data_IF_455101927203
#
_entry.id   IF_455101927203
#
_cell.length_a   1.000
_cell.length_b   1.000
_cell.length_c   1.000
_cell.angle_alpha   90.00
_cell.angle_beta   90.00
_cell.angle_gamma   90.00
#
_symmetry.space_group_name_H-M   'P 1'
#
loop_
_entity.id
_entity.type
_entity.pdbx_description
1 polymer ?
#
# COMPACT_ATOMS: atom_id res chain seq x y z
N UNK A 1 -21.15 23.56 0.25
CA UNK A 1 -19.75 22.34 0.35
C UNK A 1 -18.63 23.04 -0.58
N UNK A 2 -17.37 22.57 0.36
CA UNK A 2 -16.56 23.12 -0.96
C UNK A 2 -15.09 21.75 -0.62
N UNK A 3 -15.44 20.89 -0.70
CA UNK A 3 -15.15 19.60 -1.29
C UNK A 3 -14.65 19.30 -2.72
N UNK A 4 -13.30 19.64 -2.70
CA UNK A 4 -12.60 19.63 -4.15
C UNK A 4 -13.03 17.98 -4.98
N UNK A 5 -13.41 18.14 -5.87
CA UNK A 5 -14.00 16.89 -6.40
C UNK A 5 -12.51 15.86 -6.25
N UNK A 6 -12.32 14.67 -6.76
CA UNK A 6 -11.09 13.79 -6.98
C UNK A 6 -10.28 13.69 -7.67
N UNK A 7 -11.01 14.66 -8.87
CA UNK A 7 -9.94 14.36 -10.05
C UNK A 7 -9.77 16.08 -10.30
N UNK A 8 -9.78 16.97 -9.24
CA UNK A 8 -9.36 18.67 -9.27
C UNK A 8 -8.57 18.53 -8.27
N UNK A 9 -8.19 17.88 -7.69
CA UNK A 9 -7.47 17.95 -6.42
C UNK A 9 -5.98 18.08 -6.73
N UNK A 10 -5.37 17.52 -8.03
CA UNK A 10 -4.09 17.92 -8.16
C UNK A 10 -3.71 18.78 -8.88
N UNK A 11 -5.17 19.59 -9.68
CA UNK A 11 -5.08 20.98 -10.33
C UNK A 11 -4.97 21.70 -8.90
N UNK A 12 -5.52 21.59 -8.14
CA UNK A 12 -5.54 22.47 -6.56
C UNK A 12 -4.11 22.40 -6.02
N UNK A 13 -4.00 21.65 -6.14
CA UNK A 13 -2.49 21.09 -5.06
C UNK A 13 -1.44 21.66 -6.49
N UNK A 14 -1.52 22.00 -7.70
CA UNK A 14 -0.29 22.47 -8.39
C UNK A 14 -0.56 24.13 -8.47
N UNK A 15 -2.10 24.73 -8.26
CA UNK A 15 -2.29 25.91 -8.03
C UNK A 15 -3.37 25.88 -6.96
N UNK A 16 -2.62 26.26 -5.89
CA UNK A 16 -3.98 26.62 -4.72
C UNK A 16 -4.10 27.84 -4.43
N UNK A 17 -6.09 28.03 -4.19
CA UNK A 17 -6.62 29.03 -4.50
C UNK A 17 -5.66 30.02 -2.83
N UNK A 18 -5.55 31.21 -2.89
CA UNK A 18 -5.49 32.28 -1.85
C UNK A 18 -6.51 32.45 -1.05
N UNK A 19 -7.74 32.27 -1.16
CA UNK A 19 -8.98 32.52 -0.93
C UNK A 19 -9.55 30.93 0.30
N UNK A 20 -8.44 30.37 0.15
CA UNK A 20 -8.44 28.73 1.04
C UNK A 20 -7.86 28.29 1.75
N UNK A 21 -6.93 29.32 2.54
CA UNK A 21 -5.53 29.20 3.24
C UNK A 21 -5.45 28.05 4.30
N UNK A 22 -6.98 27.43 4.52
CA UNK A 22 -6.60 25.95 5.27
C UNK A 22 -7.37 24.83 4.64
N UNK A 23 -6.27 24.11 4.62
CA UNK A 23 -6.28 22.98 3.60
C UNK A 23 -6.02 21.76 4.35
N UNK A 24 -7.36 21.02 4.48
CA UNK A 24 -7.51 19.64 4.88
C UNK A 24 -7.25 18.36 3.87
N UNK A 25 -6.20 17.87 3.97
CA UNK A 25 -5.94 16.34 3.45
C UNK A 25 -6.37 14.82 4.23
N UNK A 26 -6.82 13.81 3.56
CA UNK A 26 -7.18 13.06 4.28
C UNK A 26 -7.80 11.87 3.21
N UNK A 27 -7.27 10.65 3.68
CA UNK A 27 -7.98 9.57 3.01
C UNK A 27 -7.34 8.12 3.48
N UNK A 28 -7.61 7.12 2.90
CA UNK A 28 -6.77 5.92 3.50
C UNK A 28 -5.43 5.62 2.65
N UNK A 29 -5.29 6.68 1.43
CA UNK A 29 -3.97 6.14 1.31
C UNK A 29 -3.03 7.22 1.68
N UNK A 30 -1.89 6.71 2.97
CA UNK A 30 -1.41 7.62 3.93
C UNK A 30 -0.25 8.03 2.62
N UNK A 31 0.18 7.81 1.56
CA UNK A 31 1.47 7.73 1.20
C UNK A 31 0.82 9.24 0.26
N UNK A 32 -0.39 9.09 -0.43
CA UNK A 32 -0.71 10.00 -0.98
C UNK A 32 -1.16 11.50 -0.28
N UNK A 33 -1.38 11.27 0.76
CA UNK A 33 -2.10 12.22 1.65
C UNK A 33 -0.37 12.90 1.94
N UNK A 34 0.21 12.07 2.60
CA UNK A 34 1.66 13.21 2.96
C UNK A 34 2.18 13.76 1.57
N UNK A 35 2.11 13.08 0.49
CA UNK A 35 2.76 13.33 -1.03
C UNK A 35 2.13 14.74 -1.08
N UNK A 36 0.61 15.19 -1.15
CA UNK A 36 0.17 16.66 -1.57
C UNK A 36 0.19 17.21 -0.62
N UNK A 37 0.06 16.83 0.84
CA UNK A 37 0.66 17.53 2.04
C UNK A 37 1.87 18.21 2.07
N UNK A 38 3.30 17.52 1.25
CA UNK A 38 4.57 18.06 1.37
C UNK A 38 4.58 18.97 -0.41
N UNK A 39 3.69 18.38 -1.27
CA UNK A 39 3.60 19.38 -2.15
C UNK A 39 2.89 20.93 -2.45
N UNK A 40 1.99 20.64 -1.11
CA UNK A 40 1.19 22.21 -1.18
C UNK A 40 2.14 23.14 0.16
N UNK A 41 2.69 22.29 0.94
CA UNK A 41 3.82 23.08 2.00
C UNK A 41 5.11 23.63 0.91
N UNK A 42 5.76 23.33 -0.01
CA UNK A 42 6.45 23.42 -1.03
C UNK A 42 6.14 24.72 -2.08
N UNK A 43 4.68 24.39 -2.37
CA UNK A 43 4.02 25.60 -3.09
C UNK A 43 4.00 26.98 -2.00
N UNK A 44 3.68 26.91 -0.70
CA UNK A 44 3.81 28.28 -0.29
C UNK A 44 4.28 28.40 1.00
N UNK A 45 5.99 28.06 0.71
CA UNK A 45 6.99 28.48 1.76
C UNK A 45 7.98 29.08 0.33
N UNK A 46 9.03 29.70 0.35
CA UNK A 46 10.10 29.83 0.03
C UNK A 46 11.37 28.81 0.15
N UNK A 47 11.58 28.37 1.43
CA UNK A 47 12.30 26.97 1.89
C UNK A 47 11.57 26.37 3.03
N UNK A 48 11.40 25.38 2.53
CA UNK A 48 10.68 24.10 3.39
C UNK A 48 11.98 23.60 4.86
N UNK A 49 12.90 24.10 4.74
CA UNK A 49 13.79 23.73 5.71
C UNK A 49 14.24 25.09 6.76
N UNK A 50 13.52 26.37 6.43
CA UNK A 50 13.64 27.93 7.32
C UNK A 50 12.56 27.40 8.20
N UNK A 51 13.01 27.50 10.12
CA UNK A 51 11.93 26.82 10.92
C UNK A 51 10.86 27.79 11.30
N UNK A 52 11.18 29.36 10.53
CA UNK A 52 10.49 30.71 10.67
C UNK A 52 9.73 31.10 9.41
N UNK A 53 9.55 30.10 8.31
CA UNK A 53 9.03 29.98 7.27
C UNK A 53 7.94 28.81 7.19
N UNK A 54 8.29 27.69 8.15
CA UNK A 54 7.42 26.56 7.91
C UNK A 54 7.56 26.24 9.60
N UNK A 55 6.43 25.78 10.34
CA UNK A 55 6.20 25.31 11.55
C UNK A 55 5.52 24.51 11.48
N UNK A 56 5.75 22.96 12.12
CA UNK A 56 5.24 21.93 12.11
C UNK A 56 4.66 21.06 13.55
N UNK A 57 3.03 20.79 13.74
CA UNK A 57 2.75 21.07 14.39
C UNK A 57 2.31 19.29 14.81
N UNK A 58 2.02 19.06 15.95
CA UNK A 58 1.85 17.41 16.21
C UNK A 58 0.22 17.32 16.59
N UNK A 59 -0.41 16.36 16.62
CA UNK A 59 -1.91 16.44 16.76
C UNK A 59 -1.79 16.25 18.65
N UNK A 60 -0.68 16.11 19.26
CA UNK A 60 -1.00 15.94 20.31
C UNK A 60 -0.29 17.09 21.34
N UNK A 61 0.36 18.20 20.55
CA UNK A 61 0.08 19.58 20.84
C UNK A 61 -1.42 20.58 20.81
N UNK A 62 -1.55 19.95 19.65
CA UNK A 62 -3.14 20.67 19.19
C UNK A 62 -4.35 20.39 20.12
N UNK A 63 -3.94 18.91 20.67
CA UNK A 63 -5.12 18.50 21.30
C UNK A 63 -5.06 19.05 22.97
N UNK A 64 -3.21 19.53 23.23
CA UNK A 64 -3.60 20.22 24.59
C UNK A 64 -3.59 21.60 24.52
N UNK A 65 -3.48 22.08 23.49
CA UNK A 65 -3.53 23.58 23.03
C UNK A 65 -4.17 24.05 21.74
N UNK A 66 -5.38 24.36 21.90
CA UNK A 66 -6.23 24.63 20.26
C UNK A 66 -5.78 26.01 19.93
N UNK A 67 -5.27 26.81 20.82
CA UNK A 67 -5.00 27.98 20.47
C UNK A 67 -3.74 28.13 19.73
N UNK A 68 -3.23 27.37 20.05
CA UNK A 68 -1.65 27.29 19.32
C UNK A 68 -1.52 27.16 17.82
N UNK A 69 -2.75 26.47 16.61
CA UNK A 69 -2.64 26.76 15.59
C UNK A 69 -3.18 27.63 14.87
N UNK A 70 -4.11 28.87 15.51
CA UNK A 70 -4.61 30.29 15.56
C UNK A 70 -3.39 31.26 15.63
N UNK A 71 -2.48 31.06 16.80
CA UNK A 71 -1.50 31.81 17.05
C UNK A 71 -0.07 31.97 16.19
N UNK A 72 -0.17 30.52 15.88
CA UNK A 72 1.03 31.07 14.47
C UNK A 72 0.55 31.07 13.39
N UNK A 73 -0.53 30.63 12.56
CA UNK A 73 -1.17 31.32 11.28
C UNK A 73 -1.52 32.64 11.34
N UNK A 74 -1.25 33.29 12.76
CA UNK A 74 -1.62 34.99 12.47
C UNK A 74 -0.07 35.64 12.89
N UNK A 75 1.42 34.83 12.92
CA UNK A 75 2.00 35.27 13.23
C UNK A 75 2.50 35.53 12.18
N UNK A 76 3.27 36.90 12.07
CA UNK A 76 3.89 37.74 11.14
C UNK A 76 4.75 37.51 10.70
N UNK A 77 5.72 36.65 9.47
CA UNK A 77 7.66 36.59 9.39
C UNK A 77 8.21 37.86 9.82
N UNK A 78 8.77 38.27 10.63
CA UNK A 78 9.97 38.81 10.94
C UNK A 78 10.87 39.77 9.84
N UNK A 79 11.10 38.69 9.16
CA UNK A 79 11.75 39.10 7.80
C UNK A 79 10.95 38.92 6.23
N UNK A 80 9.93 39.33 6.48
CA UNK A 80 9.25 38.53 5.64
C UNK A 80 9.20 37.36 4.70
N UNK A 81 8.18 37.29 3.52
CA UNK A 81 8.50 36.20 2.80
C UNK A 81 7.03 35.27 3.11
N UNK A 82 6.71 34.02 2.69
CA UNK A 82 5.85 33.53 2.44
C UNK A 82 5.72 32.27 3.74
N UNK A 83 4.98 32.00 4.67
CA UNK A 83 4.90 31.24 5.90
C UNK A 83 3.59 30.32 5.77
N UNK A 84 3.88 29.03 6.32
CA UNK A 84 2.68 27.49 6.11
C UNK A 84 3.04 27.24 7.95
N UNK A 85 2.14 26.37 8.10
CA UNK A 85 1.91 25.75 9.00
C UNK A 85 0.92 24.34 8.78
N UNK A 86 2.15 23.42 9.02
CA UNK A 86 2.03 22.24 8.67
C UNK A 86 1.43 20.96 9.85
N UNK A 87 0.14 20.87 9.94
CA UNK A 87 -0.27 20.17 11.45
C UNK A 87 -0.92 18.75 10.35
N UNK A 88 -0.40 18.08 11.51
CA UNK A 88 -0.03 16.38 11.85
C UNK A 88 -1.25 16.24 12.76
N UNK A 89 -2.78 15.55 12.09
CA UNK A 89 -4.09 14.93 13.03
C UNK A 89 -3.73 14.10 13.29
N UNK A 90 -3.23 12.84 12.12
CA UNK A 90 -3.19 11.41 12.23
C UNK A 90 -4.91 11.21 12.65
N UNK A 91 -5.36 10.10 13.44
CA UNK A 91 -6.44 9.94 13.93
C UNK A 91 -7.10 10.78 15.21
N UNK A 92 -6.39 11.60 15.11
CA UNK A 92 -6.82 12.54 16.50
C UNK A 92 -7.97 13.67 15.95
N UNK A 93 -8.73 14.05 16.77
CA UNK A 93 -10.12 15.01 16.65
C UNK A 93 -9.33 16.57 16.56
N UNK A 94 -8.67 17.11 15.95
CA UNK A 94 -8.50 18.67 15.99
C UNK A 94 -8.63 19.12 15.63
N UNK A 95 -10.13 19.49 15.73
CA UNK A 95 -11.51 20.48 14.63
C UNK A 95 -11.70 21.64 15.91
N UNK A 96 -11.53 21.60 16.88
CA UNK A 96 -11.11 22.50 17.82
C UNK A 96 -10.16 23.81 17.54
N UNK A 97 -9.13 23.44 17.24
CA UNK A 97 -7.94 24.04 16.97
C UNK A 97 -8.24 24.73 15.28
N UNK A 98 -8.55 24.31 14.22
CA UNK A 98 -8.96 24.43 13.06
C UNK A 98 -10.19 25.37 13.12
N UNK A 99 -11.41 25.17 14.05
CA UNK A 99 -12.46 26.08 14.28
C UNK A 99 -11.94 27.43 14.57
N UNK A 100 -10.99 27.87 15.16
CA UNK A 100 -10.14 28.63 15.96
C UNK A 100 -9.79 29.96 14.65
N UNK A 101 -8.93 28.68 13.76
CA UNK A 101 -8.51 29.41 12.82
C UNK A 101 -9.35 29.76 11.52
N UNK A 102 -10.43 29.19 11.27
CA UNK A 102 -11.13 29.69 10.24
C UNK A 102 -11.70 30.78 11.13
N UNK A 103 -12.40 31.02 12.20
CA UNK A 103 -13.02 32.19 12.84
C UNK A 103 -12.26 33.35 12.55
N UNK A 104 -11.27 33.44 12.21
CA UNK A 104 -9.67 34.64 12.03
C UNK A 104 -9.95 35.15 10.69
N UNK A 105 -9.44 36.83 10.86
CA UNK A 105 -9.38 36.99 9.79
C UNK A 105 -8.45 36.53 8.96
N UNK A 106 -8.62 36.70 7.11
CA UNK A 106 -7.63 35.55 6.40
C UNK A 106 -6.09 36.26 6.70
N UNK A 107 -5.78 35.52 6.86
CA UNK A 107 -4.38 35.59 6.57
C UNK A 107 -3.13 34.80 5.53
N UNK A 108 -2.25 35.41 5.05
CA UNK A 108 -1.36 34.89 4.17
C UNK A 108 -1.01 33.85 4.02
N UNK A 109 -0.92 33.63 5.93
CA UNK A 109 0.03 31.50 5.94
C UNK A 109 -1.19 30.61 5.36
N UNK A 110 -0.72 30.04 5.14
CA UNK A 110 -1.06 28.76 4.81
C UNK A 110 -0.89 27.37 6.09
N UNK A 111 -2.45 27.20 5.99
CA UNK A 111 -2.18 26.21 6.92
C UNK A 111 -2.46 24.55 6.41
N UNK A 112 -1.87 23.90 6.29
CA UNK A 112 -1.88 22.46 5.76
C UNK A 112 -1.93 21.27 6.94
N UNK A 113 -3.64 20.63 6.95
CA UNK A 113 -3.65 19.52 7.82
C UNK A 113 -3.53 18.04 6.96
N UNK A 114 -2.87 17.48 7.70
CA UNK A 114 -3.15 16.23 6.80
C UNK A 114 -3.44 15.16 7.95
N UNK A 115 -4.58 14.47 7.74
CA UNK A 115 -5.37 14.02 8.50
C UNK A 115 -5.55 11.68 7.78
N UNK A 116 -5.41 10.83 8.71
CA UNK A 116 -5.60 9.62 8.09
C UNK A 116 -7.19 9.85 7.33
N UNK A 117 -7.83 8.38 7.25
CA UNK A 117 -9.44 8.25 6.90
C UNK A 117 -10.16 8.81 7.62
N UNK A 118 -11.12 10.02 7.27
CA UNK A 118 -11.79 10.32 8.04
C UNK A 118 -13.60 10.04 7.43
N UNK A 119 -14.35 10.06 8.24
CA UNK A 119 -15.51 9.31 7.59
C UNK A 119 -16.08 10.49 7.49
N UNK A 120 -17.21 10.66 6.79
CA UNK A 120 -17.98 11.58 6.34
C UNK A 120 -18.33 12.79 7.50
N UNK A 121 -18.86 12.47 8.54
CA UNK A 121 -19.06 12.86 9.75
C UNK A 121 -18.21 13.23 11.00
N UNK A 122 -17.15 12.85 10.56
CA UNK A 122 -15.99 13.33 11.12
C UNK A 122 -15.74 14.66 11.79
N UNK A 123 -16.01 15.45 12.82
CA UNK A 123 -15.75 16.77 12.85
C UNK A 123 -15.06 17.58 11.82
N UNK A 124 -13.60 16.77 12.48
CA UNK A 124 -12.22 17.76 11.64
C UNK A 124 -13.12 17.89 9.70
N UNK A 125 -13.53 17.14 9.35
CA UNK A 125 -13.75 16.97 8.01
C UNK A 125 -14.85 17.46 7.82
N UNK A 126 -15.87 17.76 8.60
CA UNK A 126 -17.15 18.89 8.92
C UNK A 126 -17.01 20.12 8.55
N UNK A 127 -15.99 20.62 9.65
CA UNK A 127 -15.53 22.22 9.41
C UNK A 127 -15.23 22.51 8.15
N UNK A 128 -14.06 21.79 7.85
CA UNK A 128 -13.02 22.17 7.02
C UNK A 128 -14.14 22.28 5.55
N UNK A 129 -15.38 21.28 5.14
CA UNK A 129 -16.00 20.85 4.25
C UNK A 129 -17.24 22.30 3.94
N UNK A 130 -17.28 22.73 5.36
CA UNK A 130 -18.21 23.84 5.34
C UNK A 130 -17.97 25.12 5.77
N UNK A 131 -16.68 25.62 5.65
CA UNK A 131 -15.92 26.54 5.75
C UNK A 131 -15.71 27.20 4.43
N UNK A 132 -15.65 28.78 4.15
CA UNK A 132 -15.76 29.16 2.44
C UNK A 132 -14.49 29.30 2.32
N UNK A 133 -13.93 29.36 3.56
CA UNK A 133 -12.09 30.20 3.73
C UNK A 133 -11.01 28.51 3.29
N UNK A 134 -11.68 27.21 3.50
CA UNK A 134 -11.04 26.08 3.88
C UNK A 134 -11.38 25.34 2.78
N UNK A 135 -10.27 24.00 2.19
CA UNK A 135 -10.56 23.29 1.25
C UNK A 135 -10.48 21.98 1.62
N UNK A 136 -10.85 20.77 1.53
CA UNK A 136 -11.46 19.39 2.04
C UNK A 136 -10.31 18.73 0.58
N UNK A 137 -9.26 17.80 0.76
CA UNK A 137 -8.60 17.09 -0.25
C UNK A 137 -8.85 15.79 -0.12
N UNK A 138 -10.12 14.88 -0.51
CA UNK A 138 -9.81 13.50 -0.24
C UNK A 138 -8.48 12.60 -1.24
N UNK A 139 -8.08 11.97 -0.89
CA UNK A 139 -6.90 10.92 -1.06
C UNK A 139 -7.20 9.45 -0.95
N UNK A 140 -7.79 9.14 -2.15
CA UNK A 140 -8.45 7.89 -2.35
C UNK A 140 -7.57 6.94 -3.21
N UNK A 141 -7.41 5.84 -3.40
CA UNK A 141 -6.27 4.60 -3.15
C UNK A 141 -6.44 5.33 -5.35
N UNK A 142 -5.30 4.68 -5.66
CA UNK A 142 -5.19 5.33 -7.13
C UNK A 142 -5.78 4.11 -7.70
N UNK A 143 -6.79 4.59 -8.94
CA UNK A 143 -7.09 3.62 -10.22
C UNK A 143 -6.39 3.42 -10.78
N UNK A 144 -6.22 2.63 -11.94
CA UNK A 144 -5.14 2.38 -13.05
C UNK A 144 -4.77 3.35 -13.59
N UNK A 145 -6.02 4.44 -13.89
CA UNK A 145 -5.58 5.66 -14.64
C UNK A 145 -4.56 6.62 -13.91
N UNK A 146 -4.51 6.39 -12.40
CA UNK A 146 -3.73 7.36 -11.38
C UNK A 146 -2.34 6.97 -11.68
N UNK A 147 -2.40 5.00 -11.82
CA UNK A 147 -1.27 4.52 -11.65
C UNK A 147 -0.43 4.94 -12.46
N UNK A 148 -1.09 4.69 -14.11
CA UNK A 148 -0.78 4.73 -15.36
C UNK A 148 -0.09 6.08 -15.84
N UNK A 149 -0.41 7.14 -14.88
CA UNK A 149 -0.06 8.70 -14.94
C UNK A 149 1.20 8.93 -14.24
N UNK A 150 1.57 7.98 -13.01
CA UNK A 150 2.46 8.57 -11.74
C UNK A 150 3.48 7.65 -12.80
N UNK A 151 3.32 6.16 -13.15
CA UNK A 151 4.36 5.48 -14.12
C UNK A 151 5.04 6.38 -14.97
N UNK A 152 4.21 6.88 -16.18
CA UNK A 152 4.59 7.55 -17.20
C UNK A 152 5.40 9.16 -16.62
N UNK A 153 4.80 9.78 -15.37
CA UNK A 153 5.50 10.26 -14.80
C UNK A 153 6.71 10.13 -14.32
N UNK A 154 7.26 8.91 -13.39
CA UNK A 154 8.76 8.56 -13.18
C UNK A 154 9.80 8.40 -14.31
N UNK A 155 8.59 7.50 -15.07
CA UNK A 155 9.42 6.95 -16.23
C UNK A 155 10.18 8.44 -16.93
N UNK A 156 9.25 8.87 -17.01
CA UNK A 156 9.71 10.68 -17.92
C UNK A 156 10.92 11.33 -17.47
N UNK A 157 10.93 11.38 -16.12
CA UNK A 157 11.48 12.14 -15.00
C UNK A 157 12.66 11.54 -15.36
N UNK A 158 13.01 10.10 -15.45
CA UNK A 158 14.02 9.19 -15.42
C UNK A 158 14.82 9.16 -16.73
N UNK A 159 14.04 9.70 -17.59
CA UNK A 159 14.24 9.66 -19.21
C UNK A 159 14.56 8.26 -20.04
N UNK A 160 13.34 7.46 -19.26
CA UNK A 160 13.24 5.98 -19.99
C UNK A 160 11.99 5.98 -20.47
N UNK A 161 12.21 4.90 -20.75
CA UNK A 161 10.65 4.49 -21.38
C UNK A 161 10.24 2.96 -21.00
N UNK A 162 8.94 2.41 -20.95
CA UNK A 162 8.70 1.59 -20.58
C UNK A 162 7.67 0.50 -21.57
N UNK A 163 8.16 -0.59 -21.98
CA UNK A 163 7.73 -1.55 -23.07
C UNK A 163 5.99 -2.01 -22.61
N UNK A 164 5.19 -2.61 -23.45
CA UNK A 164 3.97 -2.52 -23.54
C UNK A 164 3.64 -3.82 -22.43
N UNK A 165 4.58 -5.22 -22.74
CA UNK A 165 4.61 -5.91 -21.35
C UNK A 165 5.28 -5.90 -20.30
N UNK A 166 6.39 -5.00 -20.39
CA UNK A 166 6.62 -4.79 -18.40
C UNK A 166 5.64 -3.42 -18.25
N UNK A 167 5.18 -2.93 -18.81
CA UNK A 167 3.68 -2.29 -18.45
C UNK A 167 2.90 -3.00 -17.46
N UNK A 168 2.63 -4.21 -18.70
CA UNK A 168 1.07 -5.06 -18.08
C UNK A 168 1.61 -5.66 -16.62
N UNK A 169 3.07 -6.01 -17.09
CA UNK A 169 3.47 -6.78 -15.43
C UNK A 169 3.75 -6.29 -14.56
N UNK A 170 3.91 -4.46 -14.27
CA UNK A 170 4.14 -3.41 -13.43
C UNK A 170 2.95 -3.03 -12.74
N UNK A 171 1.70 -2.87 -13.28
CA UNK A 171 0.58 -2.27 -12.93
C UNK A 171 0.55 -3.18 -11.73
N UNK A 172 -0.46 -4.09 -12.00
CA UNK A 172 -1.00 -5.34 -10.71
C UNK A 172 0.20 -5.80 -9.16
N UNK A 173 1.46 -5.03 -10.01
CA UNK A 173 2.35 -5.09 -8.43
C UNK A 173 2.90 -3.94 -7.68
N UNK A 174 1.93 -2.36 -8.25
CA UNK A 174 1.96 -1.11 -8.11
C UNK A 174 0.35 -1.17 -7.25
N UNK A 175 0.17 0.24 -6.42
CA UNK A 175 -0.69 0.29 -5.82
C UNK A 175 -1.21 -0.30 -4.36
N UNK A 176 -2.31 -0.03 -3.51
CA UNK A 176 -2.76 -0.09 -1.63
C UNK A 176 -1.64 1.24 -1.26
N UNK A 177 -0.64 1.92 -1.52
CA UNK A 177 0.01 3.13 -1.16
C UNK A 177 0.93 3.39 -2.42
N UNK A 178 0.49 5.20 -2.10
CA UNK A 178 1.55 5.93 -3.22
C UNK A 178 2.53 5.92 -3.32
N UNK A 179 3.52 6.45 -2.46
CA UNK A 179 4.76 6.34 -1.29
C UNK A 179 5.41 5.27 -1.83
N UNK A 180 4.78 4.13 -1.63
CA UNK A 180 5.30 3.00 -1.92
C UNK A 180 4.97 2.45 -3.33
N UNK A 181 4.40 2.73 -3.95
CA UNK A 181 4.19 2.89 -5.61
C UNK A 181 5.26 3.63 -6.20
N UNK A 182 5.55 5.05 -5.74
CA UNK A 182 6.47 5.52 -6.26
C UNK A 182 7.90 5.26 -5.62
N UNK A 183 8.16 4.55 -4.53
CA UNK A 183 9.54 4.18 -4.19
C UNK A 183 10.13 2.93 -5.27
N UNK A 184 9.18 1.88 -5.74
CA UNK A 184 9.71 1.09 -6.44
C UNK A 184 9.67 1.96 -7.97
N UNK A 185 8.71 2.34 -8.53
CA UNK A 185 9.11 3.33 -9.54
C UNK A 185 10.50 3.40 -9.98
N UNK A 186 11.43 4.55 -8.51
CA UNK A 186 11.93 4.84 -8.73
C UNK A 186 13.50 4.02 -8.53
N UNK A 187 13.65 3.35 -7.72
CA UNK A 187 14.52 1.96 -7.52
C UNK A 187 14.41 1.11 -9.00
N UNK A 188 13.26 1.18 -9.68
CA UNK A 188 13.41 0.33 -11.22
C UNK A 188 14.00 1.41 -12.25
N UNK A 189 13.46 2.88 -11.66
CA UNK A 189 14.02 3.43 -12.70
C UNK A 189 15.83 3.81 -12.09
N UNK A 190 16.22 3.83 -11.23
CA UNK A 190 17.54 3.89 -10.99
C UNK A 190 18.41 2.54 -11.27
N UNK A 191 17.78 1.29 -11.51
CA UNK A 191 18.48 0.27 -11.82
C UNK A 191 18.68 -0.08 -13.30
N UNK A 192 17.67 1.01 -14.03
CA UNK A 192 17.62 1.01 -15.80
C UNK A 192 18.57 2.17 -16.07
N UNK A 193 19.17 2.88 -15.53
CA UNK A 193 19.94 4.25 -15.41
C UNK A 193 20.64 3.54 -16.43
N UNK A 194 20.49 4.76 -17.46
CA UNK A 194 21.69 4.48 -18.71
C UNK A 194 21.01 3.26 -19.92
N UNK A 195 20.17 2.77 -20.25
CA UNK A 195 19.66 1.71 -20.82
C UNK A 195 18.57 2.32 -21.56
N UNK A 196 17.81 3.43 -21.35
CA UNK A 196 16.95 4.08 -21.80
C UNK A 196 15.58 3.21 -22.15
N UNK A 197 16.04 1.67 -22.02
CA UNK A 197 13.96 1.25 -22.27
C UNK A 197 14.19 0.26 -21.33
N UNK A 198 13.18 -0.11 -20.36
CA UNK A 198 12.91 -1.28 -19.55
C UNK A 198 12.18 -1.93 -20.08
N UNK A 199 12.11 -3.52 -20.08
CA UNK A 199 11.66 -4.78 -20.33
C UNK A 199 10.94 -5.63 -19.07
N UNK A 200 10.61 -6.54 -18.94
CA UNK A 200 10.28 -7.59 -18.24
C UNK A 200 10.82 -7.86 -17.37
N UNK A 201 12.06 -8.61 -18.02
CA UNK A 201 13.18 -9.03 -17.00
C UNK A 201 13.69 -8.02 -15.65
N UNK A 202 13.63 -7.04 -16.26
CA UNK A 202 13.60 -5.45 -15.19
C UNK A 202 12.90 -5.19 -14.14
N UNK A 203 11.96 -5.37 -14.65
CA UNK A 203 10.37 -5.06 -13.51
C UNK A 203 10.53 -6.33 -12.87
N UNK A 204 10.82 -7.61 -12.88
CA UNK A 204 11.25 -9.02 -12.16
C UNK A 204 11.95 -8.82 -11.77
N UNK A 205 13.45 -8.73 -11.79
CA UNK A 205 14.50 -7.95 -11.11
C UNK A 205 14.08 -6.84 -9.84
N UNK A 206 13.55 -5.89 -10.13
CA UNK A 206 13.63 -4.79 -9.05
C UNK A 206 12.28 -4.82 -8.58
N UNK A 207 11.14 -4.86 -9.31
CA UNK A 207 9.80 -4.39 -8.45
C UNK A 207 9.23 -5.94 -8.02
N UNK A 208 9.47 -6.98 -8.46
CA UNK A 208 9.20 -8.10 -7.83
C UNK A 208 9.67 -8.03 -6.42
N UNK A 209 8.40 -7.63 -5.33
CA UNK A 209 9.34 -8.14 -3.92
C UNK A 209 10.25 -9.72 -4.00
N UNK A 210 10.98 -9.38 -4.32
CA UNK A 210 11.98 -10.75 -4.23
C UNK A 210 11.42 -11.85 -2.97
N UNK A 211 11.51 -11.22 -2.15
CA UNK A 211 10.75 -11.97 -0.41
C UNK A 211 9.58 -12.12 -1.14
N UNK A 212 8.45 -11.61 -1.37
CA UNK A 212 7.09 -12.14 -1.54
C UNK A 212 6.87 -13.25 -2.91
N UNK A 213 7.95 -13.05 -3.78
CA UNK A 213 7.30 -14.33 -4.76
C UNK A 213 8.51 -15.37 -3.85
N UNK A 214 9.51 -15.52 -3.51
CA UNK A 214 10.00 -16.32 -3.15
C UNK A 214 9.32 -16.96 -1.89
N UNK A 215 8.47 -16.31 -1.26
CA UNK A 215 7.31 -17.03 -0.31
C UNK A 215 6.16 -17.66 -1.04
N UNK A 216 5.70 -16.85 -2.08
CA UNK A 216 5.17 -17.36 -3.32
C UNK A 216 5.29 -18.71 -3.85
N UNK A 217 6.48 -18.78 -4.21
CA UNK A 217 6.89 -19.79 -4.86
C UNK A 217 7.16 -20.90 -4.08
N UNK A 218 7.73 -21.08 -2.52
CA UNK A 218 7.53 -21.78 -1.55
C UNK A 218 6.41 -22.67 -1.37
N UNK A 219 5.51 -21.92 -1.69
CA UNK A 219 4.02 -21.74 -1.04
C UNK A 219 3.27 -22.53 -2.07
N UNK A 220 3.42 -22.11 -2.86
CA UNK A 220 3.17 -23.47 -4.75
C UNK A 220 3.36 -24.59 -4.76
N UNK A 221 5.13 -24.34 -4.66
CA UNK A 221 5.61 -25.78 -4.49
C UNK A 221 5.03 -26.91 -3.09
N UNK A 222 5.07 -26.01 -2.22
CA UNK A 222 4.14 -27.30 -0.93
C UNK A 222 2.63 -27.86 -2.03
N UNK A 223 2.28 -26.99 -2.13
CA UNK A 223 0.77 -27.46 -2.87
C UNK A 223 0.64 -28.50 -3.67
N UNK A 224 1.60 -27.91 -4.72
CA UNK A 224 2.11 -28.70 -6.06
C UNK A 224 2.74 -29.83 -5.98
N UNK A 225 2.96 -30.35 -4.35
CA UNK A 225 3.43 -31.51 -4.14
C UNK A 225 4.55 -31.82 -4.48
N UNK A 226 5.58 -30.73 -4.22
CA UNK A 226 7.12 -30.96 -4.64
C UNK A 226 8.25 -30.61 -3.54
N UNK A 227 8.45 -31.60 -3.15
CA UNK A 227 9.31 -31.20 -1.59
C UNK A 227 10.62 -30.96 -1.51
N UNK A 228 11.05 -31.48 -2.62
CA UNK A 228 12.52 -30.74 -2.63
C UNK A 228 12.83 -29.23 -3.71
N UNK A 229 11.68 -28.63 -4.25
CA UNK A 229 11.58 -27.40 -4.08
C UNK A 229 11.58 -26.15 -2.77
N UNK A 230 10.38 -27.05 -2.10
CA UNK A 230 9.79 -26.28 -0.88
C UNK A 230 11.38 -26.40 0.07
N UNK A 231 12.37 -27.42 0.26
CA UNK A 231 13.47 -27.16 0.69
C UNK A 231 14.58 -26.24 -0.01
N UNK A 232 14.46 -25.72 -1.48
CA UNK A 232 15.54 -24.47 -2.16
C UNK A 232 14.75 -23.74 -1.37
N UNK A 233 13.09 -23.38 -1.61
CA UNK A 233 12.52 -21.75 -1.44
C UNK A 233 12.65 -21.47 0.00
N UNK A 234 12.62 -22.51 0.58
CA UNK A 234 12.39 -21.90 2.08
C UNK A 234 13.88 -21.85 2.51
N UNK A 235 14.86 -22.36 1.46
CA UNK A 235 16.63 -21.33 1.77
C UNK A 235 16.46 -20.33 1.31
N UNK A 236 15.86 -20.09 0.44
CA UNK A 236 15.88 -18.34 0.36
C UNK A 236 15.10 -17.47 0.95
N UNK A 237 14.11 -17.90 1.59
CA UNK A 237 13.45 -17.21 2.22
C UNK A 237 13.64 -16.75 3.52
N UNK A 238 14.61 -17.99 4.41
CA UNK A 238 15.24 -17.98 5.16
C UNK A 238 16.32 -16.81 5.05
N UNK A 239 17.18 -16.94 4.50
CA UNK A 239 18.45 -16.10 3.59
C UNK A 239 17.87 -14.68 3.74
N UNK A 240 16.99 -14.29 3.02
CA UNK A 240 15.94 -13.13 2.99
C UNK A 240 15.60 -12.33 4.12
N UNK A 241 15.63 -12.87 5.18
CA UNK A 241 14.99 -12.72 6.86
C UNK A 241 13.64 -12.02 6.85
N UNK A 242 12.96 -13.60 5.60
CA UNK A 242 11.61 -13.09 5.96
C UNK A 242 10.80 -13.75 7.34
N UNK A 243 9.60 -13.31 7.90
CA UNK A 243 9.58 -13.71 9.63
C UNK A 243 8.58 -14.95 9.05
N UNK A 244 8.22 -15.82 9.83
CA UNK A 244 7.67 -17.23 9.63
C UNK A 244 6.30 -16.85 10.46
N UNK A 245 5.78 -15.94 10.38
CA UNK A 245 4.54 -15.62 10.75
C UNK A 245 3.77 -14.97 8.88
N UNK A 246 4.68 -14.01 8.44
CA UNK A 246 4.09 -14.02 6.68
C UNK A 246 4.41 -15.42 5.97
N UNK A 247 5.46 -16.49 6.32
CA UNK A 247 5.11 -17.45 5.32
C UNK A 247 3.86 -18.24 5.91
N UNK A 248 3.76 -18.59 7.31
CA UNK A 248 2.04 -19.39 7.70
C UNK A 248 1.11 -18.23 7.58
N UNK A 249 1.05 -17.18 7.55
CA UNK A 249 0.05 -16.04 6.47
C UNK A 249 -0.47 -16.09 5.19
N UNK A 250 1.00 -16.52 3.87
CA UNK A 250 0.69 -16.64 2.86
C UNK A 250 0.17 -17.93 2.78
N UNK A 251 0.63 -18.94 3.30
CA UNK A 251 0.03 -20.15 3.55
C UNK A 251 -0.94 -20.89 3.33
N UNK A 252 -1.76 -20.00 4.62
CA UNK A 252 -3.04 -19.86 5.27
C UNK A 252 -3.62 -19.42 3.82
N UNK A 253 -3.86 -18.17 3.35
CA UNK A 253 -4.28 -17.38 2.62
C UNK A 253 -4.32 -18.13 0.92
N UNK A 254 -3.45 -18.85 0.49
CA UNK A 254 -3.77 -19.60 -0.96
C UNK A 254 -4.27 -21.28 -0.45
N UNK A 255 -4.49 -21.62 0.87
CA UNK A 255 -4.87 -22.56 1.27
C UNK A 255 -6.52 -22.62 1.35
N UNK A 256 -6.90 -21.65 1.39
CA UNK A 256 -8.48 -20.51 1.72
C UNK A 256 -8.84 -20.67 0.58
N UNK A 257 -7.74 -19.92 -0.93
CA UNK A 257 -7.93 -19.86 -2.15
C UNK A 257 -8.20 -21.09 -3.11
N UNK A 258 -7.25 -22.54 -2.68
CA UNK A 258 -7.29 -23.25 -3.30
C UNK A 258 -8.62 -24.18 -2.73
N UNK A 259 -9.00 -23.87 -1.62
CA UNK A 259 -10.39 -24.47 -1.44
C UNK A 259 -11.93 -24.01 -1.90
N UNK A 260 -11.67 -22.64 -1.70
CA UNK A 260 -12.74 -21.71 -2.61
C UNK A 260 -12.81 -22.23 -4.20
N UNK A 261 -11.67 -22.18 -4.99
CA UNK A 261 -11.67 -22.66 -6.33
C UNK A 261 -11.85 -24.31 -6.31
N UNK A 262 -11.80 -24.80 -5.44
CA UNK A 262 -12.06 -26.48 -5.47
C UNK A 262 -13.32 -27.14 -5.23
N UNK A 263 -14.15 -26.25 -4.37
CA UNK A 263 -15.71 -26.35 -4.11
C UNK A 263 -16.19 -25.62 -5.60
N UNK A 264 -15.53 -24.38 -6.18
CA UNK A 264 -15.96 -24.27 -6.90
C UNK A 264 -16.20 -25.12 -8.72
N UNK A 265 -14.77 -25.83 -8.74
CA UNK A 265 -14.50 -27.03 -9.54
C UNK A 265 -15.32 -27.99 -9.36
N UNK A 266 -15.58 -28.67 -7.72
CA UNK A 266 -16.45 -29.25 -8.05
C UNK A 266 -17.98 -29.19 -8.07
N UNK A 267 -18.44 -28.27 -7.65
CA UNK A 267 -20.16 -27.64 -8.10
C UNK A 267 -20.18 -27.63 -9.42
N UNK A 268 -19.06 -27.35 -10.15
CA UNK A 268 -19.49 -27.33 -11.57
C UNK A 268 -19.01 -28.57 -12.59
N UNK A 269 -19.24 -29.59 -11.45
CA UNK A 269 -18.82 -30.55 -12.06
C UNK A 269 -17.43 -31.01 -13.22
N UNK A 270 -16.52 -30.83 -12.76
CA UNK A 270 -15.27 -30.18 -13.11
C UNK A 270 -15.33 -29.36 -14.25
N UNK A 271 -16.41 -28.72 -14.53
CA UNK A 271 -15.91 -28.21 -15.95
C UNK A 271 -15.65 -26.95 -15.75
N UNK A 272 -15.33 -26.37 -14.92
CA UNK A 272 -14.60 -24.84 -14.58
C UNK A 272 -13.35 -25.22 -14.81
N UNK A 273 -12.45 -23.66 -15.97
CA UNK A 273 -11.56 -24.09 -16.34
C UNK A 273 -10.93 -23.08 -14.70
N UNK A 274 -9.40 -23.65 -15.25
CA UNK A 274 -8.75 -22.51 -13.98
C UNK A 274 -8.81 -20.71 -14.50
N UNK A 275 -9.02 -20.65 -15.87
CA UNK A 275 -8.63 -19.06 -16.36
C UNK A 275 -9.81 -18.35 -16.01
N UNK A 276 -11.48 -19.11 -15.19
CA UNK A 276 -12.45 -18.65 -15.15
C UNK A 276 -12.48 -18.32 -13.40
N UNK A 277 -11.34 -18.58 -12.58
CA UNK A 277 -11.22 -18.92 -11.50
C UNK A 277 -11.17 -17.22 -10.92
N UNK A 278 -12.05 -16.68 -9.99
CA UNK A 278 -11.62 -15.54 -9.42
C UNK A 278 -11.47 -15.62 -7.99
N UNK A 279 -9.98 -14.91 -8.03
CA UNK A 279 -9.84 -14.28 -8.41
C UNK A 279 -8.76 -14.34 -9.43
N UNK A 280 -8.42 -13.73 -10.36
CA UNK A 280 -7.50 -14.71 -11.76
C UNK A 280 -6.33 -15.39 -10.68
N UNK A 281 -5.65 -16.18 -11.60
CA UNK A 281 -4.14 -16.71 -11.07
C UNK A 281 -3.52 -16.22 -12.69
N UNK A 282 -2.35 -15.26 -11.55
CA UNK A 282 -1.25 -15.32 -12.21
C UNK A 282 -0.47 -16.31 -13.01
N UNK A 283 0.06 -15.75 -14.14
CA UNK A 283 0.49 -16.39 -15.11
C UNK A 283 1.47 -17.30 -15.03
N UNK A 284 2.57 -17.21 -14.12
CA UNK A 284 3.82 -17.58 -13.23
C UNK A 284 3.39 -18.91 -12.50
N UNK A 285 2.54 -18.72 -11.76
CA UNK A 285 1.79 -19.12 -10.76
C UNK A 285 0.69 -20.42 -11.71
N UNK A 286 0.67 -20.10 -12.86
CA UNK A 286 -0.68 -20.96 -13.00
C UNK A 286 -0.50 -22.28 -13.27
N UNK A 287 0.35 -23.19 -13.47
CA UNK A 287 0.77 -24.15 -13.62
C UNK A 287 0.85 -25.05 -12.30
N UNK A 288 1.50 -24.80 -10.92
CA UNK A 288 1.56 -25.00 -9.61
C UNK A 288 -0.05 -24.75 -9.24
N UNK A 289 -0.30 -23.93 -9.48
CA UNK A 289 -2.06 -23.80 -8.94
C UNK A 289 -2.69 -25.22 -9.59
N UNK A 290 -2.61 -25.27 -11.19
CA UNK A 290 -3.30 -26.58 -11.55
C UNK A 290 -3.06 -27.62 -11.09
N UNK A 291 -1.73 -27.61 -10.82
CA UNK A 291 -1.13 -29.22 -10.43
C UNK A 291 -1.66 -29.23 -8.83
N UNK A 292 -1.86 -28.40 -7.81
CA UNK A 292 -2.08 -28.27 -6.33
C UNK A 292 -3.89 -28.46 -6.95
N UNK A 293 -4.52 -28.26 -7.97
CA UNK A 293 -6.03 -28.10 -7.60
C UNK A 293 -6.11 -29.64 -8.32
N UNK A 294 -5.36 -30.06 -9.31
CA UNK A 294 -5.48 -32.21 -9.41
C UNK A 294 -5.08 -32.69 -8.12
N UNK A 295 -4.17 -32.18 -7.33
CA UNK A 295 -3.79 -32.86 -6.06
C UNK A 295 -4.84 -33.17 -4.88
N UNK A 296 -5.07 -31.99 -4.89
CA UNK A 296 -6.23 -32.09 -3.61
C UNK A 296 -7.60 -31.62 -3.94
N UNK A 297 -8.41 -32.47 -3.00
CA UNK A 297 -10.20 -31.60 -3.19
C UNK A 297 -10.33 -31.08 -1.98
N UNK A 298 -11.59 -30.93 -2.05
CA UNK A 298 -12.03 -30.20 -1.02
C UNK A 298 -11.94 -30.35 0.78
N UNK A 299 -12.21 -32.12 0.69
CA UNK A 299 -12.21 -32.53 2.31
C UNK A 299 -10.59 -32.32 2.69
N UNK A 300 -9.70 -32.76 1.97
CA UNK A 300 -8.00 -32.49 2.35
C UNK A 300 -7.64 -31.47 2.34
N UNK A 301 -8.19 -30.13 1.21
CA UNK A 301 -7.80 -29.09 2.01
C UNK A 301 -8.43 -28.23 3.41
N UNK A 302 -9.90 -28.68 3.56
CA UNK A 302 -10.13 -28.47 5.04
C UNK A 302 -9.56 -29.20 5.71
N UNK A 303 -9.19 -30.81 5.91
CA UNK A 303 -8.27 -31.23 6.83
C UNK A 303 -6.43 -30.50 7.02
N UNK A 304 -6.34 -30.31 5.61
CA UNK A 304 -4.86 -29.16 5.99
C UNK A 304 -5.11 -27.45 6.66
N UNK A 305 -5.88 -26.99 6.49
CA UNK A 305 -6.33 -26.25 7.12
C UNK A 305 -6.33 -26.36 8.40
N UNK A 306 -6.82 -27.50 9.24
CA UNK A 306 -6.41 -28.12 10.56
C UNK A 306 -5.19 -27.92 11.14
N UNK A 307 -4.50 -29.17 10.26
CA UNK A 307 -3.15 -29.12 10.79
C UNK A 307 -2.18 -27.78 10.34
N UNK A 308 -2.36 -26.97 9.31
CA UNK A 308 -1.55 -25.45 9.56
C UNK A 308 -1.80 -24.68 10.52
N UNK A 309 -3.16 -24.68 11.20
CA UNK A 309 -3.98 -24.01 11.88
C UNK A 309 -2.90 -24.79 13.50
N UNK A 310 -2.89 -25.84 13.62
CA UNK A 310 -2.19 -26.04 14.87
C UNK A 310 -0.63 -25.87 14.80
N UNK A 311 -0.17 -26.11 13.43
CA UNK A 311 1.44 -25.28 13.32
C UNK A 311 1.40 -24.13 13.71
N UNK A 312 1.02 -23.42 13.36
CA UNK A 312 0.60 -21.85 13.39
C UNK A 312 0.47 -21.42 15.28
N UNK A 313 -0.24 -22.02 15.69
CA UNK A 313 -0.57 -22.12 16.88
C UNK A 313 0.73 -22.76 17.65
N UNK A 314 1.81 -23.87 17.46
CA UNK A 314 2.51 -24.35 18.42
C UNK A 314 3.78 -23.07 17.88
N UNK A 315 4.02 -22.73 16.81
CA UNK A 315 5.11 -21.37 16.54
C UNK A 315 4.55 -20.43 17.58
N UNK A 316 4.13 -20.16 17.82
CA UNK A 316 3.66 -18.97 18.72
C UNK A 316 3.89 -19.81 19.96
N UNK A 317 3.70 -20.69 20.21
CA UNK A 317 3.92 -21.28 21.36
C UNK A 317 5.40 -21.22 21.90
N UNK A 318 6.10 -21.52 20.89
CA UNK A 318 7.58 -22.15 20.60
C UNK A 318 8.22 -21.21 19.46
N UNK A 319 8.78 -19.75 20.19
CA UNK A 319 9.18 -19.03 19.10
C UNK A 319 10.51 -19.98 18.84
N UNK A 320 10.83 -19.97 19.34
CA UNK A 320 12.74 -20.71 19.33
C UNK A 320 12.28 -21.88 18.29
N UNK A 321 11.25 -22.78 18.55
CA UNK A 321 11.23 -23.42 17.24
C UNK A 321 10.40 -23.20 16.21
N UNK A 322 10.19 -21.93 16.00
CA UNK A 322 9.10 -21.17 15.15
C UNK A 322 9.38 -21.85 13.61
N UNK A 323 10.86 -22.10 13.33
CA UNK A 323 11.23 -21.86 11.48
C UNK A 323 11.14 -23.46 11.47
N UNK A 324 11.37 -24.51 12.69
CA UNK A 324 11.11 -25.58 12.29
C UNK A 324 9.95 -26.22 11.79
N UNK A 325 9.34 -25.68 12.70
CA UNK A 325 7.71 -25.95 12.80
C UNK A 325 7.33 -25.85 11.60
N UNK A 326 7.48 -24.54 10.78
CA UNK A 326 7.10 -23.75 9.41
C UNK A 326 7.52 -25.16 8.41
N UNK A 327 8.64 -25.04 8.22
CA UNK A 327 9.56 -25.92 7.35
C UNK A 327 8.97 -27.32 7.65
N UNK A 328 8.70 -28.05 9.08
CA UNK A 328 7.93 -29.42 8.60
C UNK A 328 6.46 -29.48 8.09
N UNK A 329 5.79 -28.37 8.61
CA UNK A 329 4.35 -27.65 8.07
C UNK A 329 4.47 -28.21 6.94
N UNK A 330 5.28 -27.46 5.96
CA UNK A 330 5.26 -27.20 4.47
C UNK A 330 5.62 -28.29 3.62
N UNK A 331 6.41 -29.17 4.83
CA UNK A 331 6.99 -30.56 3.93
C UNK A 331 6.49 -31.75 3.81
N UNK A 332 5.52 -31.64 5.15
CA UNK A 332 3.91 -32.10 4.87
C UNK A 332 3.03 -31.97 4.10
N UNK A 333 2.98 -30.98 3.73
CA UNK A 333 1.49 -30.36 3.35
C UNK A 333 2.28 -31.12 1.55
N UNK A 334 3.68 -30.76 1.35
CA UNK A 334 4.54 -31.37 0.15
C UNK A 334 4.30 -32.87 0.11
N UNK A 335 4.23 -33.31 0.72
CA UNK A 335 3.94 -35.02 0.79
C UNK A 335 3.13 -35.55 1.08
N UNK A 336 1.84 -34.82 1.12
CA UNK A 336 0.59 -35.08 1.18
C UNK A 336 0.18 -34.92 -0.43
N UNK A 337 0.62 -34.10 -0.92
CA UNK A 337 -0.11 -33.43 -2.31
C UNK A 337 0.28 -34.33 -3.39
N UNK A 338 2.03 -34.75 -3.19
CA UNK A 338 2.57 -35.90 -3.87
C UNK A 338 2.22 -37.41 -3.98
N UNK A 339 1.78 -38.00 -2.60
CA UNK A 339 0.92 -39.16 -2.19
C UNK A 339 -0.80 -39.27 -2.84
N UNK A 340 -1.12 -38.27 -3.49
CA UNK A 340 -1.97 -38.11 -3.84
C UNK A 340 -1.99 -38.20 -5.68
N UNK A 341 -1.16 -38.46 -6.34
CA UNK A 341 -0.95 -38.36 -7.48
C UNK A 341 -0.42 -39.99 -7.59
N UNK A 342 0.66 -40.96 -6.37
CA UNK A 342 0.54 -42.13 -6.46
C UNK A 342 -0.45 -43.28 -6.23
N UNK A 343 -1.71 -42.36 -5.76
CA UNK A 343 -2.82 -43.42 -5.36
C UNK A 343 -4.06 -43.05 -6.52
#
# INVERSE_FOLDING_TARGET
MVAIKSADVDAFVARPDPAKPVVLIFGPDAGLVSERAAALIKASVDDVNDPFALVRIDAEELSANPARLAEEAQTIPLFGGRRAVWAKAGSRNIAPAVEAVLGLPASECRVVIEAGDLRRNAPLRVVCERAKNAAALPCYADTERDLARLIDGEMRAAGLTLKPDARALLIPLLGGDRAASRSELRKLALYARGRGEIDVDDVTAVVSDASALDVDDLIDAAFAGRPADVEVQLGKVRIAGTAVGSIFFAAQRQLAQLHKWRLAIEAGNGRVAVDSLMPPVHFRRKTLVEAALKLWNAARLAAAMADLADAVLASRRTPALADIIAERALLALAVRGRRSAAA
#
